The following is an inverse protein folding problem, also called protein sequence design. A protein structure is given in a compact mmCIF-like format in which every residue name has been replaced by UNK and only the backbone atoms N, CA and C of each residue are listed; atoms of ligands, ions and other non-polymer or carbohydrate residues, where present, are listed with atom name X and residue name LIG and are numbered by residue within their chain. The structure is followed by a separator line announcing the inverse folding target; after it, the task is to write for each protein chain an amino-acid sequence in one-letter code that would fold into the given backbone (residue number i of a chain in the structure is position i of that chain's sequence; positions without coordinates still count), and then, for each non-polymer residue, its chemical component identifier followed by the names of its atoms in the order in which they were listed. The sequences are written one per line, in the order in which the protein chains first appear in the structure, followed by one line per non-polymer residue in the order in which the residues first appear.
data_IF_929714405829
#
_entry.id   IF_929714405829
#
_cell.length_a   1.000
_cell.length_b   1.000
_cell.length_c   1.000
_cell.angle_alpha   90.00
_cell.angle_beta   90.00
_cell.angle_gamma   90.00
#
_symmetry.space_group_name_H-M   'P 1'
#
loop_
_entity.id
_entity.type
_entity.pdbx_description
1 polymer ?
#
# COMPACT_ATOMS: atom_id res chain seq x y z
N UNK A 1 11.08 26.24 -22.96
CA UNK A 1 10.10 26.05 -21.36
C UNK A 1 9.07 24.74 -21.24
N UNK A 2 9.68 23.76 -20.75
CA UNK A 2 9.11 22.39 -20.80
C UNK A 2 7.32 22.77 -20.13
N UNK A 3 6.21 22.75 -20.56
CA UNK A 3 4.91 22.70 -19.95
C UNK A 3 4.60 21.74 -19.37
N UNK A 4 4.57 21.15 -18.06
CA UNK A 4 4.45 20.26 -17.76
C UNK A 4 3.47 20.10 -16.67
N UNK A 5 2.52 20.33 -17.15
CA UNK A 5 0.57 19.94 -16.18
C UNK A 5 0.26 19.28 -17.26
N UNK A 6 0.65 18.17 -18.09
CA UNK A 6 -0.19 17.02 -18.03
C UNK A 6 -0.39 16.27 -17.45
N UNK A 7 -0.10 15.97 -16.32
CA UNK A 7 0.14 14.61 -15.50
C UNK A 7 -0.76 14.94 -13.90
N UNK A 8 -0.93 16.44 -13.97
CA UNK A 8 -1.38 16.64 -12.36
C UNK A 8 -2.42 17.32 -12.29
N UNK A 9 -3.63 16.21 -11.25
CA UNK A 9 -4.68 16.72 -11.09
C UNK A 9 -5.04 17.87 -10.24
N UNK A 10 -5.91 18.08 -9.29
CA UNK A 10 -6.48 19.12 -8.33
C UNK A 10 -6.77 18.63 -7.13
N UNK A 11 -6.58 18.73 -6.19
CA UNK A 11 -6.50 18.38 -4.70
C UNK A 11 -7.29 19.33 -4.09
N UNK A 12 -8.51 19.10 -2.74
CA UNK A 12 -9.06 20.05 -2.66
C UNK A 12 -9.49 19.29 -1.30
N UNK A 13 -9.31 20.71 -0.16
CA UNK A 13 -9.11 20.41 1.31
C UNK A 13 -10.16 21.69 2.26
N UNK A 14 -11.11 20.96 2.72
CA UNK A 14 -12.08 21.44 3.27
C UNK A 14 -11.85 22.11 4.77
N UNK A 15 -11.60 22.55 4.86
CA UNK A 15 -11.26 22.64 7.02
C UNK A 15 -13.02 23.91 6.92
N UNK A 16 -13.07 23.46 8.58
CA UNK A 16 -13.77 24.18 9.76
C UNK A 16 -13.06 24.52 10.87
N UNK A 17 -12.41 26.04 10.98
CA UNK A 17 -11.59 26.54 11.82
C UNK A 17 -10.30 25.66 11.70
N UNK A 18 -10.05 25.15 12.17
CA UNK A 18 -8.37 24.13 12.32
C UNK A 18 -9.30 22.67 11.97
N UNK A 19 -9.56 22.60 12.26
CA UNK A 19 -10.43 20.90 11.94
C UNK A 19 -10.20 20.66 10.58
N UNK A 20 -9.75 19.57 9.50
CA UNK A 20 -9.87 19.23 8.18
C UNK A 20 -11.47 18.49 8.43
N UNK A 21 -12.10 18.82 7.30
CA UNK A 21 -13.31 18.18 7.28
C UNK A 21 -13.83 17.42 6.33
N UNK A 22 -13.45 17.67 5.16
CA UNK A 22 -13.14 16.61 4.25
C UNK A 22 -12.18 16.71 3.15
N UNK A 23 -12.20 16.12 2.06
CA UNK A 23 -10.81 15.93 0.89
C UNK A 23 -11.17 15.17 -0.43
N UNK A 24 -10.89 15.89 -1.05
CA UNK A 24 -11.08 15.62 -2.68
C UNK A 24 -10.24 15.40 -3.60
N UNK A 25 -9.91 14.51 -4.61
CA UNK A 25 -8.28 14.30 -5.48
C UNK A 25 -9.55 14.48 -6.93
N UNK A 26 -9.40 14.97 -8.46
CA UNK A 26 -9.66 14.95 -9.16
C UNK A 26 -8.32 14.71 -9.99
N UNK A 27 -8.59 13.86 -10.74
CA UNK A 27 -7.57 13.57 -11.23
C UNK A 27 -7.30 14.21 -12.60
N UNK A 28 -6.65 14.20 -13.86
CA UNK A 28 -5.57 15.25 -14.67
C UNK A 28 -7.18 15.29 -15.88
N UNK A 29 -7.92 13.75 -15.81
CA UNK A 29 -9.06 14.01 -16.57
C UNK A 29 -10.27 15.27 -16.53
N UNK A 30 -10.49 15.62 -15.35
CA UNK A 30 -11.28 16.52 -14.91
C UNK A 30 -10.75 17.85 -15.22
N UNK A 31 -11.30 18.42 -16.23
CA UNK A 31 -11.48 19.92 -16.79
C UNK A 31 -12.07 21.17 -15.66
N UNK A 32 -13.10 20.63 -15.51
CA UNK A 32 -13.95 21.52 -14.58
C UNK A 32 -14.39 20.62 -13.47
N UNK A 33 -14.48 21.39 -11.76
CA UNK A 33 -14.93 21.18 -11.05
C UNK A 33 -15.83 22.30 -10.78
N UNK A 34 -16.75 21.39 -10.31
CA UNK A 34 -18.32 22.50 -10.25
C UNK A 34 -18.27 22.03 -8.42
N UNK A 35 -18.80 22.80 -7.31
CA UNK A 35 -19.47 23.23 -6.06
C UNK A 35 -20.81 23.55 -6.28
N UNK A 36 -21.15 23.11 -5.04
CA UNK A 36 -22.48 23.57 -4.55
C UNK A 36 -22.50 23.55 -3.08
N UNK A 37 -24.04 23.77 -2.47
CA UNK A 37 -24.04 23.52 -0.98
C UNK A 37 -24.21 22.75 -0.40
N UNK A 38 -24.59 21.33 -1.41
CA UNK A 38 -24.97 19.94 -1.03
C UNK A 38 -24.11 19.16 -1.68
N UNK A 39 -24.39 17.88 -1.73
CA UNK A 39 -23.57 16.81 -2.22
C UNK A 39 -24.40 16.49 -3.51
N UNK A 40 -24.93 17.39 -4.21
CA UNK A 40 -25.60 17.25 -5.53
C UNK A 40 -24.45 17.08 -6.55
N UNK A 41 -23.26 18.00 -6.39
CA UNK A 41 -21.99 17.71 -7.38
C UNK A 41 -20.66 17.47 -6.67
N UNK A 42 -19.75 17.32 -7.65
CA UNK A 42 -18.73 16.55 -7.16
C UNK A 42 -17.43 17.27 -6.32
N UNK A 43 -17.54 18.28 -5.01
CA UNK A 43 -17.46 18.97 -4.67
C UNK A 43 -18.44 20.15 -3.61
N UNK A 44 -19.03 19.38 -2.48
CA UNK A 44 -20.06 20.14 -1.79
C UNK A 44 -19.03 21.38 -0.62
N UNK A 45 -19.46 22.48 -1.01
CA UNK A 45 -18.65 23.97 0.30
C UNK A 45 -19.58 23.96 1.23
N UNK A 46 -20.11 22.89 2.08
CA UNK A 46 -21.14 23.49 2.63
C UNK A 46 -20.68 24.74 3.72
N UNK A 47 -21.71 25.99 3.65
CA UNK A 47 -21.91 26.89 4.25
C UNK A 47 -21.22 28.14 3.19
N UNK A 48 -20.27 27.95 1.93
CA UNK A 48 -19.89 29.03 1.35
C UNK A 48 -20.48 29.53 0.58
N UNK A 49 -20.82 30.87 0.59
CA UNK A 49 -22.03 31.64 -0.34
C UNK A 49 -21.85 31.47 -1.57
N UNK A 50 -22.32 31.24 -2.75
CA UNK A 50 -21.74 30.51 -3.62
C UNK A 50 -22.48 32.12 -4.78
N UNK A 51 -22.62 32.45 -5.98
CA UNK A 51 -23.20 33.72 -6.73
C UNK A 51 -24.34 32.74 -7.36
N UNK A 52 -23.60 31.29 -7.91
CA UNK A 52 -24.58 30.57 -9.05
C UNK A 52 -24.43 29.29 -8.21
N UNK A 53 -25.89 28.23 -8.71
CA UNK A 53 -25.43 27.17 -8.16
C UNK A 53 -25.86 25.89 -9.41
N UNK A 54 -24.57 24.88 -10.00
CA UNK A 54 -23.53 25.08 -9.30
C UNK A 54 -22.52 26.01 -9.71
N UNK A 55 -21.62 26.61 -8.78
CA UNK A 55 -21.01 27.37 -8.82
C UNK A 55 -19.70 26.62 -9.66
N UNK A 56 -19.17 27.31 -10.83
CA UNK A 56 -17.65 26.76 -11.21
C UNK A 56 -16.63 26.70 -10.56
N UNK A 57 -15.65 26.03 -9.68
CA UNK A 57 -15.08 26.42 -8.99
C UNK A 57 -13.38 26.28 -9.43
N UNK A 58 -13.52 25.03 -10.02
CA UNK A 58 -11.76 25.57 -11.01
C UNK A 58 -12.20 24.95 -12.36
N UNK A 59 -10.98 25.38 -13.44
CA UNK A 59 -11.06 25.00 -14.46
C UNK A 59 -9.83 24.66 -15.22
N UNK A 60 -9.56 23.58 -15.67
CA UNK A 60 -7.88 23.43 -16.17
C UNK A 60 -7.89 23.99 -17.30
N UNK A 61 -6.27 24.90 -17.25
CA UNK A 61 -5.71 25.50 -17.86
C UNK A 61 -4.41 24.56 -18.31
N UNK A 62 -3.67 25.21 -19.33
CA UNK A 62 -2.30 24.43 -19.89
C UNK A 62 -0.74 24.58 -18.90
N UNK A 63 -1.51 25.23 -17.89
CA UNK A 63 -0.13 25.70 -16.90
C UNK A 63 -0.54 25.05 -15.49
N UNK A 64 -2.05 25.25 -15.45
CA UNK A 64 -2.43 24.56 -14.20
C UNK A 64 -3.63 24.15 -14.03
N UNK A 65 -4.21 24.89 -12.87
CA UNK A 65 -5.90 25.36 -12.60
C UNK A 65 -6.18 26.98 -12.57
N UNK A 66 -7.43 27.26 -13.41
CA UNK A 66 -7.60 28.18 -12.70
C UNK A 66 -8.99 27.92 -11.76
N UNK A 67 -8.63 28.87 -10.44
CA UNK A 67 -9.46 28.95 -9.53
C UNK A 67 -10.71 30.04 -9.39
N UNK A 68 -12.04 29.75 -9.88
CA UNK A 68 -12.69 30.89 -9.61
C UNK A 68 -12.83 31.28 -7.88
N UNK A 69 -13.31 32.36 -7.79
CA UNK A 69 -13.38 32.89 -5.87
C UNK A 69 -14.52 33.48 -5.93
N UNK A 70 -15.65 32.83 -5.02
CA UNK A 70 -17.28 32.75 -4.40
C UNK A 70 -16.86 35.03 -4.38
N UNK A 71 -17.99 35.33 -4.01
CA UNK A 71 -17.54 36.70 -4.02
C UNK A 71 -17.35 37.14 -2.55
N UNK A 72 -17.96 36.25 -0.86
CA UNK A 72 -17.86 36.44 -0.07
C UNK A 72 -16.27 35.97 0.64
N UNK A 73 -15.71 35.32 -0.19
CA UNK A 73 -14.63 34.50 0.05
C UNK A 73 -13.08 35.71 0.03
N UNK A 74 -12.44 35.43 1.12
CA UNK A 74 -10.90 35.60 0.96
C UNK A 74 -9.87 35.12 0.22
N UNK A 75 -9.12 35.41 -0.41
CA UNK A 75 -8.12 34.72 -1.26
C UNK A 75 -6.75 35.12 -0.51
N UNK A 76 -6.06 33.73 -0.52
CA UNK A 76 -4.88 33.78 0.25
C UNK A 76 -3.86 32.89 -0.53
N UNK A 77 -2.40 33.01 -0.81
CA UNK A 77 -1.88 31.99 -1.78
C UNK A 77 -0.60 31.72 -0.82
N UNK A 78 0.02 30.14 -1.13
CA UNK A 78 1.05 29.88 -0.94
C UNK A 78 2.19 29.47 -2.13
N UNK A 79 3.17 29.90 -2.22
CA UNK A 79 4.65 30.19 -3.01
C UNK A 79 5.38 28.83 -2.63
N UNK A 80 5.58 27.66 -2.78
CA UNK A 80 7.11 26.68 -2.52
C UNK A 80 6.28 26.67 -0.91
N UNK A 81 5.52 26.84 -0.37
CA UNK A 81 5.31 25.90 0.84
C UNK A 81 5.61 27.26 2.26
N UNK A 82 5.75 28.84 1.23
CA UNK A 82 5.82 29.33 2.14
C UNK A 82 4.42 30.02 3.25
N UNK A 83 4.29 30.97 3.84
CA UNK A 83 3.29 31.00 4.97
C UNK A 83 1.75 32.20 3.75
N UNK A 84 0.90 31.31 3.97
CA UNK A 84 -0.32 31.99 2.91
C UNK A 84 -0.17 33.34 2.92
N UNK A 85 -0.44 34.51 2.49
CA UNK A 85 -0.72 35.46 1.91
C UNK A 85 -1.77 35.55 1.35
N UNK A 86 -2.11 36.95 1.57
CA UNK A 86 -3.62 37.76 0.67
C UNK A 86 -2.83 38.11 -0.56
N UNK A 87 -3.84 37.31 -1.45
CA UNK A 87 -3.78 37.47 -3.03
C UNK A 87 -4.11 39.16 -3.37
N UNK A 88 -3.29 40.24 -3.37
CA UNK A 88 -3.59 41.27 -3.84
C UNK A 88 -4.72 41.15 -4.83
N UNK A 89 -5.52 42.09 -4.97
CA UNK A 89 -5.90 42.63 -5.78
C UNK A 89 -6.11 42.92 -7.35
N UNK A 90 -4.70 43.23 -7.57
CA UNK A 90 -3.83 43.40 -8.30
C UNK A 90 -3.31 41.97 -9.64
N UNK A 91 -3.56 40.89 -8.22
CA UNK A 91 -3.30 39.14 -9.33
C UNK A 91 -4.76 38.88 -9.59
N UNK A 92 -6.08 39.18 -8.80
CA UNK A 92 -7.15 38.68 -9.30
C UNK A 92 -7.63 39.53 -10.51
N UNK A 93 -7.66 38.41 -11.50
CA UNK A 93 -8.60 38.64 -12.57
C UNK A 93 -9.82 38.64 -12.67
N UNK A 94 -10.15 39.36 -13.56
CA UNK A 94 -11.86 39.14 -13.10
C UNK A 94 -12.47 39.85 -14.51
N UNK A 95 -13.42 39.33 -14.67
CA UNK A 95 -14.42 39.39 -15.94
C UNK A 95 -16.27 39.46 -15.33
N UNK A 96 -16.55 40.49 -15.71
CA UNK A 96 -18.26 40.99 -15.17
C UNK A 96 -17.99 40.93 -13.54
N UNK A 97 -18.58 39.81 -13.20
CA UNK A 97 -19.20 39.34 -12.14
C UNK A 97 -18.12 38.30 -11.23
N UNK A 98 -17.27 37.47 -12.11
CA UNK A 98 -16.40 36.81 -11.75
C UNK A 98 -15.22 36.80 -11.80
N UNK A 99 -14.54 36.58 -10.65
CA UNK A 99 -12.89 37.13 -10.04
C UNK A 99 -12.28 35.38 -10.16
N UNK A 100 -10.96 35.74 -10.77
CA UNK A 100 -10.25 33.97 -10.41
C UNK A 100 -8.88 34.30 -10.67
N UNK A 101 -7.91 33.13 -10.35
CA UNK A 101 -6.40 32.91 -9.49
C UNK A 101 -6.22 32.03 -10.52
N UNK A 102 -5.11 32.22 -11.19
CA UNK A 102 -3.89 30.90 -11.97
C UNK A 102 -3.65 30.49 -10.00
N UNK A 103 -3.79 28.89 -10.26
CA UNK A 103 -3.05 28.04 -9.89
C UNK A 103 -1.99 26.74 -10.68
N UNK A 104 -0.73 27.56 -10.31
CA UNK A 104 0.40 26.30 -10.86
C UNK A 104 0.64 25.64 -9.88
N UNK A 105 2.06 24.68 -10.49
CA UNK A 105 2.04 23.38 -9.67
C UNK A 105 2.90 23.63 -8.57
N UNK A 106 3.50 24.95 -8.19
CA UNK A 106 4.44 25.22 -6.82
C UNK A 106 3.37 26.07 -5.76
N UNK A 107 2.14 26.19 -6.56
CA UNK A 107 1.16 27.17 -5.33
C UNK A 107 0.16 26.32 -4.59
N UNK A 108 -0.39 26.93 -3.91
CA UNK A 108 -1.66 26.42 -2.76
C UNK A 108 -2.33 27.90 -2.46
N UNK A 109 -3.38 27.46 -2.83
CA UNK A 109 -4.62 28.52 -2.87
C UNK A 109 -5.56 28.75 -1.72
N UNK A 110 -5.84 29.00 -0.87
CA UNK A 110 -6.84 28.80 0.08
C UNK A 110 -8.02 30.21 -0.13
N UNK A 111 -9.24 29.86 0.13
CA UNK A 111 -10.53 30.63 -0.19
C UNK A 111 -11.05 30.39 1.59
N UNK A 112 -11.19 31.34 1.86
CA UNK A 112 -11.48 31.37 3.64
C UNK A 112 -12.97 32.50 3.55
N UNK A 113 -13.94 32.03 4.05
CA UNK A 113 -15.25 32.55 4.41
C UNK A 113 -15.46 32.57 5.86
N UNK A 114 -15.49 32.78 6.80
CA UNK A 114 -15.65 33.30 8.61
C UNK A 114 -14.72 32.14 8.84
N UNK A 115 -15.05 31.20 9.19
CA UNK A 115 -14.13 29.72 10.11
C UNK A 115 -14.24 28.77 9.05
N UNK A 116 -14.66 28.79 7.98
CA UNK A 116 -15.04 28.17 7.01
C UNK A 116 -13.41 28.26 6.01
N UNK A 117 -12.69 27.53 5.50
CA UNK A 117 -11.56 27.56 4.51
C UNK A 117 -11.36 26.62 3.56
N UNK A 118 -11.12 26.49 2.22
CA UNK A 118 -10.96 25.04 1.18
C UNK A 118 -9.89 25.53 0.97
N UNK A 119 -8.46 24.69 0.96
CA UNK A 119 -7.79 24.89 0.30
C UNK A 119 -7.31 24.06 -1.09
N UNK A 120 -6.83 24.52 -1.54
CA UNK A 120 -6.86 23.87 -3.59
C UNK A 120 -5.35 23.98 -3.72
N UNK A 121 -4.83 23.04 -3.89
CA UNK A 121 -3.26 22.59 -4.22
C UNK A 121 -3.05 21.57 -5.79
N UNK A 122 -2.18 21.55 -6.24
CA UNK A 122 -1.67 20.89 -7.76
C UNK A 122 -1.91 19.04 -6.66
N UNK A 123 -2.55 18.67 -7.86
CA UNK A 123 -2.67 17.12 -7.03
C UNK A 123 -1.36 16.52 -7.71
N UNK A 124 -0.19 15.42 -6.72
CA UNK A 124 0.55 14.56 -7.45
C UNK A 124 -0.23 13.26 -7.78
N UNK A 125 -1.54 13.00 -7.47
CA UNK A 125 -2.08 11.49 -7.78
C UNK A 125 -1.59 11.13 -9.18
N UNK A 126 -1.68 11.47 -10.14
CA UNK A 126 -1.53 11.17 -11.26
C UNK A 126 -0.10 10.63 -11.80
N UNK A 127 1.67 11.21 -10.83
CA UNK A 127 2.76 10.48 -11.20
C UNK A 127 3.07 9.05 -10.78
N UNK A 128 1.89 8.47 -10.04
CA UNK A 128 2.34 7.25 -9.50
C UNK A 128 1.64 5.88 -10.19
N UNK A 129 1.35 5.94 -11.19
CA UNK A 129 0.38 5.18 -12.28
C UNK A 129 1.40 5.08 -13.40
N UNK A 130 2.78 5.21 -13.38
CA UNK A 130 3.79 4.51 -14.42
C UNK A 130 3.62 3.09 -14.12
N UNK A 131 2.71 2.12 -14.95
CA UNK A 131 2.55 0.81 -14.82
C UNK A 131 4.00 0.16 -14.85
N UNK A 132 4.11 -1.01 -14.02
CA UNK A 132 5.27 -1.77 -14.57
C UNK A 132 5.95 -1.60 -16.18
N UNK A 133 6.98 -0.88 -16.25
CA UNK A 133 7.72 -1.15 -17.71
C UNK A 133 7.80 -2.40 -17.84
N UNK A 134 7.69 -2.24 -19.72
CA UNK A 134 8.25 -3.58 -19.95
C UNK A 134 9.62 -4.37 -19.75
N UNK A 135 10.59 -3.09 -19.06
CA UNK A 135 11.95 -3.42 -18.17
C UNK A 135 11.73 -4.00 -17.11
N UNK A 136 10.85 -3.27 -16.00
CA UNK A 136 10.48 -3.27 -15.01
C UNK A 136 9.86 -5.26 -15.17
N UNK A 137 9.19 -5.08 -16.11
CA UNK A 137 8.29 -6.85 -15.99
C UNK A 137 9.19 -7.56 -16.33
N UNK A 138 10.27 -7.34 -17.55
CA UNK A 138 11.51 -8.23 -18.16
C UNK A 138 12.85 -8.81 -16.19
N UNK A 139 12.81 -7.96 -15.61
CA UNK A 139 13.72 -7.68 -14.29
C UNK A 139 13.30 -8.90 -13.16
N UNK A 140 11.54 -8.26 -13.33
CA UNK A 140 10.48 -9.20 -12.06
C UNK A 140 11.16 -10.85 -12.73
N UNK A 141 11.08 -10.73 -13.95
CA UNK A 141 10.55 -12.19 -14.79
C UNK A 141 12.25 -13.23 -14.15
N UNK A 142 13.45 -12.22 -14.48
CA UNK A 142 14.53 -13.09 -14.40
C UNK A 142 14.66 -13.42 -12.56
N UNK A 143 14.47 -12.42 -11.65
CA UNK A 143 14.26 -12.46 -10.86
C UNK A 143 13.90 -13.84 -10.30
N UNK A 144 12.63 -13.66 -10.49
CA UNK A 144 11.69 -14.88 -10.36
C UNK A 144 12.58 -16.40 -10.99
N UNK A 145 12.70 -16.20 -12.45
CA UNK A 145 13.37 -17.33 -12.83
C UNK A 145 14.87 -17.29 -11.61
N UNK A 146 15.86 -16.41 -11.41
CA UNK A 146 16.69 -17.20 -10.89
C UNK A 146 16.07 -17.99 -8.98
N UNK A 147 15.25 -17.19 -8.52
CA UNK A 147 14.56 -17.58 -7.41
C UNK A 147 14.05 -19.10 -7.55
N UNK A 148 13.26 -19.31 -8.50
CA UNK A 148 13.01 -20.81 -8.90
C UNK A 148 13.82 -21.90 -9.21
N UNK A 149 14.97 -21.47 -9.69
CA UNK A 149 16.00 -22.22 -10.30
C UNK A 149 17.01 -22.80 -9.19
N UNK A 150 16.91 -22.11 -7.94
CA UNK A 150 17.45 -23.21 -6.68
C UNK A 150 16.78 -24.78 -6.36
N UNK A 151 15.37 -24.31 -5.93
CA UNK A 151 14.46 -25.86 -5.73
C UNK A 151 14.42 -26.49 -7.28
N UNK A 152 14.48 -26.23 -8.11
CA UNK A 152 14.65 -26.79 -9.58
C UNK A 152 15.72 -27.55 -9.74
N UNK A 153 16.57 -27.04 -9.09
CA UNK A 153 18.45 -27.61 -9.31
C UNK A 153 18.38 -28.61 -8.69
N UNK A 154 17.86 -28.23 -6.98
CA UNK A 154 17.88 -29.49 -6.04
C UNK A 154 17.41 -30.48 -6.43
N UNK A 155 15.98 -30.44 -7.33
CA UNK A 155 15.12 -31.79 -7.69
C UNK A 155 15.90 -32.21 -8.43
N UNK A 156 16.70 -31.35 -9.59
CA UNK A 156 17.16 -32.77 -10.91
C UNK A 156 18.48 -33.16 -10.26
N UNK A 157 19.26 -32.01 -9.33
CA UNK A 157 20.49 -32.85 -9.13
C UNK A 157 20.16 -33.58 -7.35
N UNK A 158 19.28 -34.48 -7.96
CA UNK A 158 18.87 -35.52 -7.10
C UNK A 158 20.18 -36.28 -6.69
N UNK A 159 19.98 -35.95 -4.72
CA UNK A 159 20.86 -37.19 -4.36
C UNK A 159 21.15 -38.11 -4.81
N UNK A 160 22.38 -37.98 -4.67
CA UNK A 160 23.75 -39.47 -5.29
C UNK A 160 23.44 -40.69 -4.03
N UNK A 161 22.84 -41.52 -4.44
CA UNK A 161 22.39 -42.53 -3.50
C UNK A 161 23.96 -43.07 -2.92
N UNK A 162 24.78 -43.00 -3.09
CA UNK A 162 26.13 -43.25 -2.55
C UNK A 162 25.73 -42.11 -1.18
N UNK A 163 26.17 -40.91 -1.78
CA UNK A 163 25.58 -39.62 -0.21
C UNK A 163 24.30 -40.26 1.04
N UNK A 164 23.57 -40.75 0.59
CA UNK A 164 22.34 -41.43 1.40
C UNK A 164 22.84 -42.73 2.02
N UNK A 165 23.68 -43.58 1.36
CA UNK A 165 24.16 -44.62 1.99
C UNK A 165 25.26 -44.11 3.11
N UNK A 166 25.74 -43.44 2.95
CA UNK A 166 26.85 -42.49 3.65
C UNK A 166 26.32 -41.99 4.96
N UNK A 167 25.22 -41.30 4.67
CA UNK A 167 24.70 -40.44 6.05
C UNK A 167 24.06 -41.39 6.69
N UNK A 168 23.56 -42.19 5.87
CA UNK A 168 22.22 -43.09 7.03
C UNK A 168 23.43 -44.29 8.00
N UNK A 169 24.85 -44.73 7.20
CA UNK A 169 25.68 -45.29 7.36
C UNK A 169 26.28 -44.79 8.57
N UNK A 170 26.63 -43.11 8.89
CA UNK A 170 27.42 -42.49 9.86
C UNK A 170 25.97 -41.92 10.88
N UNK A 171 24.32 -41.56 10.45
CA UNK A 171 23.14 -42.05 11.26
C UNK A 171 23.73 -43.38 12.51
N UNK A 172 23.39 -44.65 11.63
CA UNK A 172 23.39 -45.86 12.38
C UNK A 172 24.56 -46.00 13.11
N UNK A 173 25.73 -45.84 12.69
CA UNK A 173 26.65 -45.32 13.93
C UNK A 173 26.78 -44.73 15.18
N UNK A 174 26.48 -43.43 15.00
CA UNK A 174 25.82 -42.56 16.18
C UNK A 174 24.95 -42.80 17.49
N UNK A 175 24.18 -43.55 16.40
CA UNK A 175 23.16 -44.34 17.34
C UNK A 175 23.26 -45.73 18.18
N UNK A 176 24.52 -46.22 17.23
CA UNK A 176 25.02 -47.76 18.31
C UNK A 176 25.68 -47.15 19.34
N UNK A 177 26.55 -45.94 19.31
CA UNK A 177 27.39 -44.86 20.14
C UNK A 177 26.70 -44.42 21.43
N UNK A 178 25.37 -43.74 21.00
CA UNK A 178 24.21 -42.90 22.31
C UNK A 178 23.68 -44.61 22.68
N UNK A 179 23.61 -45.13 21.96
CA UNK A 179 23.29 -47.01 22.73
C UNK A 179 24.21 -47.61 23.86
N UNK A 180 25.05 -47.55 23.34
CA UNK A 180 26.19 -48.33 24.10
C UNK A 180 26.84 -46.78 24.92
N UNK A 181 26.73 -45.59 25.24
CA UNK A 181 26.61 -44.80 25.99
C UNK A 181 25.68 -44.95 27.28
N UNK A 182 24.65 -44.92 26.56
CA UNK A 182 23.71 -45.57 27.58
C UNK A 182 23.66 -46.14 28.50
N UNK A 183 23.79 -47.43 27.79
CA UNK A 183 24.01 -48.57 28.22
C UNK A 183 25.18 -48.98 29.14
N UNK A 184 26.35 -48.22 29.05
CA UNK A 184 27.28 -47.90 30.10
C UNK A 184 26.97 -47.10 31.24
N UNK A 185 26.29 -46.36 31.24
CA UNK A 185 25.67 -45.23 32.43
C UNK A 185 24.88 -46.01 33.15
N UNK A 186 24.10 -46.95 32.42
CA UNK A 186 22.69 -47.88 33.03
C UNK A 186 23.69 -48.97 33.68
N UNK A 187 24.71 -49.36 33.71
CA UNK A 187 25.24 -50.31 34.45
C UNK A 187 25.19 -51.85 33.85
N UNK A 188 24.63 -52.01 32.71
CA UNK A 188 24.14 -53.49 32.34
C UNK A 188 25.18 -54.08 31.26
N UNK A 189 25.53 -55.01 31.58
CA UNK A 189 27.08 -55.35 31.01
C UNK A 189 26.32 -56.56 30.28
N UNK A 190 25.03 -56.82 29.95
CA UNK A 190 24.64 -58.02 28.96
C UNK A 190 23.96 -57.57 27.71
N UNK A 191 24.41 -58.26 26.40
CA UNK A 191 24.32 -57.97 25.36
C UNK A 191 23.27 -58.29 24.91
N UNK A 192 22.58 -56.94 24.23
CA UNK A 192 20.78 -57.50 23.59
C UNK A 192 20.98 -58.88 22.81
N UNK A 193 20.15 -59.77 23.28
CA UNK A 193 19.55 -61.27 22.59
C UNK A 193 18.90 -60.64 21.16
N UNK A 194 19.63 -61.35 20.15
CA UNK A 194 19.44 -60.97 18.77
C UNK A 194 17.88 -61.09 18.58
N UNK A 195 16.90 -60.80 18.15
CA UNK A 195 15.83 -61.12 17.95
C UNK A 195 15.56 -61.88 16.89
N UNK A 196 15.28 -63.16 16.74
CA UNK A 196 15.98 -64.27 15.58
C UNK A 196 14.25 -63.90 15.22
N UNK A 197 14.40 -64.20 13.71
CA UNK A 197 12.80 -63.56 12.89
C UNK A 197 11.87 -64.88 12.91
N UNK A 198 12.41 -65.38 13.37
CA UNK A 198 11.14 -66.67 13.75
C UNK A 198 10.64 -66.86 15.32
N UNK A 199 10.04 -65.98 15.80
CA UNK A 199 9.04 -65.82 16.77
C UNK A 199 7.74 -65.92 16.42
N UNK A 200 6.88 -66.61 16.05
CA UNK A 200 5.36 -66.69 15.43
C UNK A 200 4.63 -65.83 16.85
N UNK A 201 3.63 -65.17 16.60
CA UNK A 201 2.90 -64.43 17.40
C UNK A 201 1.97 -65.17 17.96
N UNK A 202 2.15 -65.66 18.95
CA UNK A 202 0.99 -66.38 19.98
C UNK A 202 0.47 -65.51 21.10
N UNK A 203 -0.82 -65.86 20.76
CA UNK A 203 -2.20 -65.30 21.32
C UNK A 203 -1.86 -65.01 22.61
N UNK A 204 -1.69 -64.06 22.97
CA UNK A 204 -2.15 -63.25 24.44
C UNK A 204 -3.12 -62.36 24.40
N UNK A 205 -4.59 -62.64 24.27
CA UNK A 205 -5.40 -61.36 24.04
C UNK A 205 -5.00 -60.75 25.64
N UNK A 206 -5.04 -59.69 25.78
CA UNK A 206 -5.52 -58.79 26.88
C UNK A 206 -5.63 -57.45 26.68
N UNK A 207 -7.28 -57.53 26.44
CA UNK A 207 -8.09 -56.63 26.00
C UNK A 207 -8.16 -55.90 27.80
N UNK A 208 -7.44 -54.68 27.31
CA UNK A 208 -8.07 -53.34 28.33
C UNK A 208 -8.80 -52.61 27.97
N UNK A 209 -10.39 -52.27 28.23
CA UNK A 209 -11.19 -51.74 28.09
C UNK A 209 -11.10 -50.33 28.16
N UNK A 210 -10.99 -48.73 27.26
CA UNK A 210 -11.13 -47.35 27.46
C UNK A 210 -11.85 -46.90 26.88
N UNK A 211 -12.67 -47.29 26.98
CA UNK A 211 -14.09 -46.12 27.42
C UNK A 211 -14.93 -45.39 28.15
N UNK A 212 -14.44 -44.74 29.37
CA UNK A 212 -15.64 -44.10 29.69
C UNK A 212 -15.75 -42.44 29.96
N UNK A 213 -16.19 -42.36 29.16
CA UNK A 213 -16.87 -40.73 29.23
C UNK A 213 -18.80 -40.82 28.93
N UNK A 214 -19.30 -40.41 29.56
CA UNK A 214 -20.85 -39.77 29.64
C UNK A 214 -22.03 -40.86 29.06
N UNK A 215 -22.45 -41.26 30.28
CA UNK A 215 -23.79 -41.09 31.32
C UNK A 215 -23.71 -41.77 32.14
#
# INVERSE_FOLDING_TARGET
MKTKASHDGLFCELYWGTTRNEAWNFGPGQTRVLAAPDETVPLPLYGFTLPEEPFLIAERTLEGYRIFVPPASRVERSRRGEAFQPVPDTELRRSGASAWVELTAEDRVRLSQGELSLLLAPSVAGKRTGGLSARDLGLLAMLLALLLSIPVGLLLAGHSPEHMAESNARALAAAREKEQAERKRLGVDTPARPLSPNSLPDAGVRTLPGSFGVH
#
